data_IF_385896984320
#
_entry.id   IF_385896984320
#
_cell.length_a   1.000
_cell.length_b   1.000
_cell.length_c   1.000
_cell.angle_alpha   90.00
_cell.angle_beta   90.00
_cell.angle_gamma   90.00
#
_symmetry.space_group_name_H-M   'P 1'
#
loop_
_entity.id
_entity.type
_entity.pdbx_description
1 polymer ?
#
# COMPACT_ATOMS: atom_id res chain seq x y z
N UNK A 1 -40.76 34.76 -10.06
CA UNK A 1 -39.27 34.89 -9.40
C UNK A 1 -38.58 35.34 -11.65
N UNK A 2 -38.62 34.12 -12.71
CA UNK A 2 -38.87 35.12 -13.99
C UNK A 2 -39.08 36.30 -13.99
N UNK A 3 -40.59 36.57 -14.20
CA UNK A 3 -40.44 38.48 -13.73
C UNK A 3 -39.64 38.84 -12.72
N UNK A 4 -39.17 38.94 -11.68
CA UNK A 4 -38.39 39.91 -11.14
C UNK A 4 -36.83 39.35 -11.50
N UNK A 5 -36.24 38.60 -12.41
CA UNK A 5 -35.10 38.49 -12.84
C UNK A 5 -35.27 39.21 -14.47
N UNK A 6 -36.35 39.12 -15.30
CA UNK A 6 -36.36 40.12 -16.31
C UNK A 6 -36.33 41.61 -15.46
N UNK A 7 -36.71 41.76 -14.98
CA UNK A 7 -36.58 43.21 -13.88
C UNK A 7 -35.22 43.79 -13.05
N UNK A 8 -34.18 42.91 -12.98
CA UNK A 8 -32.98 43.27 -12.29
C UNK A 8 -33.86 43.39 -10.64
N UNK A 9 -34.92 42.62 -10.59
CA UNK A 9 -35.01 42.91 -8.81
C UNK A 9 -34.72 41.51 -8.40
N UNK A 10 -33.98 40.36 -8.69
CA UNK A 10 -33.49 39.15 -8.07
C UNK A 10 -32.58 38.82 -9.41
N UNK A 11 -31.31 38.11 -9.35
CA UNK A 11 -30.58 37.46 -9.65
C UNK A 11 -31.21 36.08 -10.10
N UNK A 12 -30.84 35.00 -11.04
CA UNK A 12 -30.80 33.69 -11.39
C UNK A 12 -30.65 33.11 -10.45
N UNK A 13 -29.17 32.88 -9.84
CA UNK A 13 -28.88 32.56 -8.76
C UNK A 13 -29.77 32.35 -7.52
N UNK A 14 -30.81 33.22 -7.10
CA UNK A 14 -31.76 33.08 -5.99
C UNK A 14 -32.78 31.94 -6.17
N UNK A 15 -32.21 31.43 -6.94
CA UNK A 15 -33.68 30.63 -8.06
C UNK A 15 -33.34 29.27 -7.05
N UNK A 16 -34.23 28.94 -6.09
CA UNK A 16 -34.16 27.37 -5.59
C UNK A 16 -34.04 26.09 -6.61
N UNK A 17 -34.64 26.22 -7.67
CA UNK A 17 -34.61 25.06 -8.56
C UNK A 17 -33.39 25.10 -9.32
N UNK A 18 -33.09 26.48 -9.70
CA UNK A 18 -31.37 26.53 -10.67
C UNK A 18 -30.50 26.07 -9.34
N UNK A 19 -30.42 26.18 -8.39
CA UNK A 19 -29.60 26.71 -7.40
C UNK A 19 -29.13 24.80 -6.94
N UNK A 20 -30.78 24.01 -6.97
CA UNK A 20 -30.62 22.99 -6.92
C UNK A 20 -30.12 21.68 -7.71
N UNK A 21 -30.74 22.33 -9.32
CA UNK A 21 -29.91 21.56 -10.47
C UNK A 21 -28.90 21.94 -10.75
N UNK A 22 -27.35 23.07 -10.44
CA UNK A 22 -26.39 23.64 -10.05
C UNK A 22 -25.72 22.42 -9.15
N UNK A 23 -25.97 22.54 -7.94
CA UNK A 23 -25.87 21.39 -6.90
C UNK A 23 -25.67 19.89 -7.24
N UNK A 24 -26.44 19.39 -7.98
CA UNK A 24 -26.62 18.70 -8.43
C UNK A 24 -25.53 17.84 -9.65
N UNK A 25 -25.87 19.04 -10.32
CA UNK A 25 -24.73 19.07 -11.74
C UNK A 25 -22.94 18.49 -11.08
N UNK A 26 -22.95 19.90 -10.15
CA UNK A 26 -21.47 19.52 -9.80
C UNK A 26 -21.37 18.49 -8.72
N UNK A 27 -22.38 17.84 -8.08
CA UNK A 27 -21.59 16.49 -7.51
C UNK A 27 -21.44 15.38 -8.26
N UNK A 28 -22.63 15.58 -9.12
CA UNK A 28 -22.32 14.20 -10.39
C UNK A 28 -21.22 14.43 -11.35
N UNK A 29 -20.46 15.64 -11.46
CA UNK A 29 -19.51 15.98 -12.15
C UNK A 29 -18.29 15.58 -11.07
N UNK A 30 -18.30 16.08 -9.86
CA UNK A 30 -16.81 15.19 -9.01
C UNK A 30 -16.95 13.55 -9.14
N UNK A 31 -18.33 13.13 -8.89
CA UNK A 31 -18.02 11.70 -9.10
C UNK A 31 -17.58 11.17 -10.12
N UNK A 32 -18.02 11.58 -11.55
CA UNK A 32 -17.71 11.09 -12.61
C UNK A 32 -16.28 11.16 -12.88
N UNK A 33 -15.31 12.63 -12.30
CA UNK A 33 -14.19 12.61 -12.19
C UNK A 33 -12.99 11.92 -11.79
N UNK A 34 -13.65 11.57 -10.28
CA UNK A 34 -13.22 11.45 -9.55
C UNK A 34 -12.31 9.61 -9.78
N UNK A 35 -11.22 9.32 -9.74
CA UNK A 35 -10.29 7.93 -9.62
C UNK A 35 -10.85 6.96 -9.68
N UNK A 36 -11.36 7.45 -7.69
CA UNK A 36 -11.11 6.40 -6.53
C UNK A 36 -12.88 5.49 -7.10
N UNK A 37 -13.20 4.72 -7.15
CA UNK A 37 -13.98 4.14 -6.50
C UNK A 37 -15.45 4.41 -5.48
N UNK A 38 -16.79 4.73 -5.87
CA UNK A 38 -17.58 5.11 -5.01
C UNK A 38 -18.55 4.54 -5.21
N UNK A 39 -19.24 4.07 -3.96
CA UNK A 39 -20.53 3.23 -4.16
C UNK A 39 -21.17 4.10 -2.59
N UNK A 40 -22.45 3.93 -2.85
CA UNK A 40 -23.45 4.70 -1.58
C UNK A 40 -24.56 3.91 -1.36
N UNK A 41 -24.42 3.20 0.13
CA UNK A 41 -25.69 1.57 0.19
C UNK A 41 -26.44 2.18 1.31
N UNK A 42 -27.63 2.01 0.91
CA UNK A 42 -28.56 2.37 2.39
C UNK A 42 -28.60 1.13 3.43
N UNK A 43 -29.08 1.54 4.64
CA UNK A 43 -29.84 0.37 5.48
C UNK A 43 -30.19 -1.06 5.32
N UNK A 44 -30.67 -1.46 4.48
CA UNK A 44 -30.86 -2.48 3.76
C UNK A 44 -29.92 -3.51 2.90
N UNK A 45 -28.78 -2.63 3.13
CA UNK A 45 -27.52 -2.92 2.01
C UNK A 45 -27.84 -3.12 0.56
N UNK A 46 -28.49 -1.87 0.11
CA UNK A 46 -29.11 -2.15 -1.43
C UNK A 46 -28.31 -0.69 -1.63
N UNK A 47 -27.39 -0.92 -3.06
CA UNK A 47 -26.88 0.19 -3.63
C UNK A 47 -27.68 1.19 -4.07
N UNK A 48 -27.15 2.11 -3.68
CA UNK A 48 -27.88 3.27 -3.83
C UNK A 48 -27.25 4.54 -4.75
N UNK A 49 -26.03 4.37 -5.36
CA UNK A 49 -25.73 5.51 -5.83
C UNK A 49 -24.07 4.15 -5.63
N UNK A 50 -23.73 4.58 -7.10
CA UNK A 50 -22.26 4.05 -8.03
C UNK A 50 -21.26 5.09 -8.89
N UNK A 51 -19.91 5.26 -8.61
CA UNK A 51 -19.55 6.26 -9.76
C UNK A 51 -19.13 5.22 -10.79
N UNK A 52 -18.64 6.19 -11.99
CA UNK A 52 -18.10 5.44 -13.26
C UNK A 52 -16.63 4.91 -12.89
N UNK A 53 -15.88 5.05 -11.81
CA UNK A 53 -14.57 4.50 -11.84
C UNK A 53 -14.82 3.40 -11.07
N UNK A 54 -16.10 2.93 -9.79
CA UNK A 54 -16.67 1.97 -9.19
C UNK A 54 -16.84 1.14 -10.39
N UNK A 55 -17.79 1.44 -11.63
CA UNK A 55 -17.83 0.52 -12.83
C UNK A 55 -17.27 -0.21 -13.57
N UNK A 56 -15.80 0.31 -13.64
CA UNK A 56 -14.68 0.21 -14.41
C UNK A 56 -13.61 -0.72 -13.43
N UNK A 57 -13.84 -0.65 -12.26
CA UNK A 57 -13.09 -0.95 -10.96
C UNK A 57 -13.53 -2.79 -11.70
N UNK A 58 -14.91 -3.05 -11.30
CA UNK A 58 -15.71 -4.42 -11.46
C UNK A 58 -16.25 -4.97 -12.61
N UNK A 59 -15.59 -3.69 -13.29
CA UNK A 59 -16.35 -4.60 -15.35
C UNK A 59 -18.26 -4.40 -14.61
N UNK A 60 -19.00 -3.27 -14.19
CA UNK A 60 -20.65 -3.44 -14.37
C UNK A 60 -20.94 -2.53 -15.05
N UNK A 61 -22.00 -2.75 -15.20
CA UNK A 61 -23.25 -1.17 -15.63
C UNK A 61 -23.77 -0.63 -14.66
N UNK A 62 -24.01 0.84 -14.39
CA UNK A 62 -24.50 1.19 -13.38
C UNK A 62 -26.40 0.57 -12.77
N UNK A 63 -26.50 0.37 -14.48
CA UNK A 63 -28.24 -0.66 -14.24
C UNK A 63 -28.28 -2.13 -13.51
N UNK A 64 -27.68 -2.30 -13.95
CA UNK A 64 -26.97 -3.99 -12.70
C UNK A 64 -27.19 -3.96 -11.41
N UNK A 65 -26.71 -2.70 -11.03
CA UNK A 65 -26.21 -2.96 -10.04
C UNK A 65 -27.00 -1.58 -9.05
N UNK A 66 -28.07 -1.05 -9.44
CA UNK A 66 -28.64 0.09 -8.90
C UNK A 66 -29.79 -1.01 -8.08
N UNK A 67 -29.91 -0.44 -7.09
CA UNK A 67 -31.06 -1.15 -5.88
C UNK A 67 -30.92 -2.73 -5.35
N UNK A 68 -29.86 -2.78 -6.12
CA UNK A 68 -29.42 -4.86 -5.62
C UNK A 68 -28.63 -4.73 -4.46
N UNK A 69 -28.44 -5.47 -3.82
CA UNK A 69 -27.68 -5.92 -2.85
C UNK A 69 -26.30 -5.85 -2.91
N UNK A 70 -25.45 -5.07 -2.32
CA UNK A 70 -24.34 -4.95 -1.98
C UNK A 70 -23.06 -5.95 -1.82
N UNK A 71 -23.20 -7.42 -1.15
CA UNK A 71 -23.19 -8.33 -1.27
C UNK A 71 -22.57 -8.92 -2.76
N UNK A 72 -23.27 -8.62 -3.81
CA UNK A 72 -22.29 -8.40 -5.25
C UNK A 72 -21.16 -8.35 -5.50
N UNK A 73 -20.60 -7.00 -5.42
CA UNK A 73 -19.28 -6.88 -5.74
C UNK A 73 -18.57 -6.69 -3.80
N UNK A 74 -19.29 -6.49 -3.02
CA UNK A 74 -18.25 -5.94 -1.50
C UNK A 74 -19.15 -7.36 -0.80
N UNK A 75 -18.20 -7.58 0.23
CA UNK A 75 -18.63 -8.39 1.47
C UNK A 75 -19.70 -6.89 2.27
N UNK A 76 -20.62 -7.39 2.62
CA UNK A 76 -21.77 -7.01 3.13
C UNK A 76 -21.73 -6.82 4.91
N UNK A 77 -20.64 -7.72 5.39
CA UNK A 77 -20.08 -7.67 6.94
C UNK A 77 -19.63 -5.78 7.33
N UNK A 78 -18.70 -5.71 6.66
CA UNK A 78 -18.30 -4.40 6.82
C UNK A 78 -19.32 -3.60 6.71
N UNK A 79 -20.15 -3.32 5.98
CA UNK A 79 -21.42 -2.39 6.40
C UNK A 79 -22.49 -2.56 7.21
N UNK A 80 -22.49 -3.87 7.83
CA UNK A 80 -23.58 -4.31 8.77
C UNK A 80 -22.55 -3.98 9.96
N UNK A 81 -21.09 -4.06 10.19
CA UNK A 81 -20.48 -3.45 11.26
C UNK A 81 -20.62 -2.42 11.50
N UNK A 82 -20.55 -1.69 10.84
CA UNK A 82 -20.22 0.01 10.82
C UNK A 82 -21.62 0.18 11.54
N UNK A 83 -22.95 0.08 10.96
CA UNK A 83 -24.20 0.57 11.20
C UNK A 83 -24.45 -0.06 12.86
N UNK A 84 -24.15 -1.52 12.93
CA UNK A 84 -24.14 -1.73 14.24
C UNK A 84 -23.29 -1.40 15.41
N UNK A 85 -22.44 -1.08 14.74
CA UNK A 85 -21.66 -0.23 16.10
C UNK A 85 -21.46 1.38 16.26
N UNK A 86 -22.49 1.61 15.55
CA UNK A 86 -22.86 3.55 15.33
C UNK A 86 -21.28 4.22 14.65
N UNK A 87 -20.45 3.33 14.25
CA UNK A 87 -18.82 3.87 13.56
C UNK A 87 -19.04 5.16 12.35
N UNK A 88 -19.22 6.14 12.89
CA UNK A 88 -18.73 7.11 12.16
C UNK A 88 -17.59 7.10 10.75
N UNK A 89 -17.26 6.34 10.73
CA UNK A 89 -15.94 5.67 9.61
C UNK A 89 -14.68 4.87 9.95
N UNK A 90 -14.52 4.34 9.26
CA UNK A 90 -13.65 2.64 9.12
C UNK A 90 -12.48 2.81 8.05
N UNK A 91 -11.70 2.26 7.93
CA UNK A 91 -10.09 2.31 7.14
C UNK A 91 -10.17 0.63 7.12
N UNK A 92 -10.19 0.19 5.66
CA UNK A 92 -9.88 -1.56 5.71
C UNK A 92 -9.25 -1.36 4.31
N UNK A 93 -7.83 -2.54 4.24
CA UNK A 93 -7.19 -2.72 3.32
C UNK A 93 -7.49 -4.22 2.97
N UNK A 94 -8.20 -4.68 2.11
CA UNK A 94 -8.60 -5.55 1.33
C UNK A 94 -8.13 -6.39 0.25
N UNK A 95 -7.40 -7.77 -0.16
CA UNK A 95 -7.17 -8.16 -1.35
C UNK A 95 -8.32 -8.84 -2.38
N UNK A 96 -9.23 -8.40 -2.80
CA UNK A 96 -10.50 -9.08 -4.02
C UNK A 96 -9.49 -9.71 -5.15
N UNK A 97 -9.87 -11.14 -4.69
CA UNK A 97 -9.19 -12.16 -5.69
C UNK A 97 -9.60 -12.31 -7.03
N UNK A 98 -11.02 -12.08 -6.99
CA UNK A 98 -11.66 -12.28 -8.49
C UNK A 98 -11.34 -11.26 -9.20
N UNK A 99 -10.82 -10.26 -8.87
CA UNK A 99 -10.46 -8.81 -9.31
C UNK A 99 -8.72 -9.08 -9.77
N UNK A 100 -8.30 -9.44 -8.80
CA UNK A 100 -6.78 -9.49 -8.66
C UNK A 100 -6.45 -7.88 -7.82
N UNK A 101 -7.58 -7.28 -7.57
CA UNK A 101 -6.76 -5.84 -6.73
C UNK A 101 -6.42 -5.62 -5.05
N UNK A 102 -5.79 -4.77 -4.98
CA UNK A 102 -5.70 -4.32 -3.60
C UNK A 102 -6.53 -3.37 -3.43
N UNK A 103 -7.10 -3.18 -2.15
CA UNK A 103 -8.24 -2.22 -2.25
C UNK A 103 -7.72 -1.62 -0.92
N UNK A 104 -7.82 0.06 -1.01
CA UNK A 104 -7.74 0.73 0.78
C UNK A 104 -9.13 0.99 0.58
N UNK A 105 -10.08 0.60 1.48
CA UNK A 105 -11.55 0.91 1.16
C UNK A 105 -11.75 2.13 2.68
N UNK A 106 -12.07 3.12 2.56
CA UNK A 106 -12.93 4.12 3.47
C UNK A 106 -14.09 4.12 3.92
N UNK A 107 -15.14 3.74 4.47
CA UNK A 107 -16.43 3.54 5.10
C UNK A 107 -16.49 4.88 5.87
N UNK A 108 -17.39 5.49 5.40
CA UNK A 108 -18.53 6.55 6.61
C UNK A 108 -19.98 6.42 6.30
N UNK A 109 -20.55 6.46 7.67
CA UNK A 109 -21.58 6.01 7.68
C UNK A 109 -22.06 7.76 8.37
N UNK A 110 -23.56 7.76 7.84
CA UNK A 110 -24.29 8.96 8.12
C UNK A 110 -25.66 8.07 8.53
N UNK A 111 -25.80 8.44 9.75
CA UNK A 111 -26.76 7.86 10.42
C UNK A 111 -28.14 8.71 10.23
N UNK A 112 -28.03 10.50 9.83
CA UNK A 112 -29.09 11.71 9.03
C UNK A 112 -29.81 10.67 8.27
N UNK A 113 -28.89 10.67 7.27
CA UNK A 113 -28.92 10.12 6.10
C UNK A 113 -29.56 8.84 6.05
N UNK A 114 -29.21 8.17 6.84
CA UNK A 114 -29.24 6.27 6.54
C UNK A 114 -28.43 6.03 5.59
N UNK A 115 -27.37 6.14 5.59
CA UNK A 115 -26.43 6.13 4.55
C UNK A 115 -24.73 5.78 4.89
N UNK A 116 -24.31 4.52 3.79
CA UNK A 116 -22.88 4.40 4.07
C UNK A 116 -22.29 4.64 2.74
N UNK A 117 -21.58 5.90 2.78
CA UNK A 117 -20.43 5.64 2.04
C UNK A 117 -19.01 4.75 2.06
N UNK A 118 -18.93 4.05 0.84
CA UNK A 118 -17.88 3.85 0.46
C UNK A 118 -17.06 3.91 -0.71
N UNK A 119 -15.75 4.63 -0.20
CA UNK A 119 -14.90 4.88 -1.32
C UNK A 119 -13.41 4.44 -1.15
N UNK A 120 -13.55 3.07 -2.41
CA UNK A 120 -12.24 2.90 -2.57
C UNK A 120 -11.33 2.80 -3.67
N UNK A 121 -10.03 3.48 -3.19
CA UNK A 121 -8.62 3.13 -3.72
C UNK A 121 -7.97 2.22 -4.29
N UNK A 122 -7.87 2.03 -5.40
CA UNK A 122 -7.14 0.84 -5.65
C UNK A 122 -5.35 1.31 -5.98
N UNK A 123 -4.95 0.32 -5.04
CA UNK A 123 -3.67 0.37 -4.68
C UNK A 123 -2.43 -0.72 -4.89
N UNK A 124 -3.02 -1.62 -5.74
CA UNK A 124 -2.58 -3.01 -6.76
C UNK A 124 -0.91 -2.50 -6.77
N UNK A 125 -0.86 -1.31 -8.06
CA UNK A 125 0.39 -0.91 -8.28
C UNK A 125 1.40 0.07 -6.96
N UNK A 126 0.40 0.11 -5.89
CA UNK A 126 1.65 0.73 -4.95
C UNK A 126 2.43 -0.41 -4.06
N UNK A 127 1.14 -1.70 -4.18
CA UNK A 127 1.49 -2.43 -3.16
C UNK A 127 2.71 -3.38 -3.62
N UNK A 128 2.91 -3.17 -5.23
CA UNK A 128 3.94 -4.43 -6.18
C UNK A 128 5.43 -3.67 -6.01
N UNK A 129 4.78 -2.29 -6.24
CA UNK A 129 6.22 -1.32 -6.11
C UNK A 129 6.67 -1.51 -4.83
N UNK A 130 6.27 -1.45 -4.23
CA UNK A 130 6.88 -1.61 -2.44
C UNK A 130 7.13 -3.17 -2.20
N UNK A 131 6.52 -4.13 -2.57
CA UNK A 131 7.37 -5.46 -2.60
C UNK A 131 8.61 -5.74 -3.54
N UNK A 132 7.93 -5.46 -4.79
CA UNK A 132 9.65 -5.13 -5.57
C UNK A 132 10.43 -4.39 -5.10
N UNK A 133 10.97 -3.31 -4.45
CA UNK A 133 11.46 -2.33 -3.37
C UNK A 133 11.85 -3.32 -2.35
N UNK A 134 11.14 -4.26 -1.48
CA UNK A 134 11.66 -4.77 -0.70
C UNK A 134 12.39 -6.49 -0.90
N UNK A 135 11.85 -6.72 -2.01
CA UNK A 135 13.06 -8.12 -2.52
C UNK A 135 14.12 -7.41 -2.88
N UNK A 136 14.19 -6.10 -3.54
CA UNK A 136 15.68 -5.51 -3.86
C UNK A 136 16.42 -4.75 -2.69
N UNK A 137 15.90 -5.01 -1.60
CA UNK A 137 16.75 -4.31 -0.21
C UNK A 137 17.13 -5.56 0.64
N UNK A 138 16.62 -6.71 0.34
CA UNK A 138 16.75 -7.95 0.50
C UNK A 138 17.99 -8.47 -0.13
N UNK A 139 17.87 -8.62 -1.50
CA UNK A 139 18.98 -9.09 -2.25
C UNK A 139 19.98 -8.58 -1.94
N UNK A 140 20.18 -7.09 -2.03
CA UNK A 140 21.03 -5.93 -1.35
C UNK A 140 21.87 -6.31 -0.13
N UNK A 141 21.17 -6.67 0.79
CA UNK A 141 21.55 -7.06 1.88
C UNK A 141 22.43 -8.77 1.62
N UNK A 142 21.51 -9.39 1.61
CA UNK A 142 22.37 -10.87 1.21
C UNK A 142 23.80 -10.83 0.69
N UNK A 143 23.76 -9.70 -0.85
CA UNK A 143 25.18 -9.49 -1.42
C UNK A 143 26.16 -8.88 0.08
N UNK A 144 25.63 -7.96 0.42
CA UNK A 144 26.40 -7.64 1.60
C UNK A 144 27.27 -8.58 2.24
N UNK A 145 26.42 -9.32 3.34
CA UNK A 145 26.40 -10.40 3.82
C UNK A 145 27.54 -11.67 3.21
N UNK A 146 27.29 -11.80 1.72
CA UNK A 146 28.11 -12.87 0.69
C UNK A 146 29.56 -12.31 1.19
N UNK A 147 29.56 -11.15 0.63
CA UNK A 147 31.10 -10.78 0.19
C UNK A 147 31.69 -10.49 2.14
N UNK A 148 31.26 -10.38 2.57
CA UNK A 148 31.38 -9.95 4.14
C UNK A 148 32.11 -11.38 4.49
N UNK A 149 31.83 -12.33 4.52
CA UNK A 149 31.47 -13.82 4.43
C UNK A 149 32.88 -14.22 4.05
N UNK A 150 33.03 -13.73 2.96
CA UNK A 150 34.21 -13.91 2.14
C UNK A 150 35.18 -13.16 2.17
N UNK A 151 35.51 -11.81 2.26
CA UNK A 151 36.64 -11.11 2.92
C UNK A 151 37.12 -11.65 4.20
N UNK A 152 36.41 -12.60 5.65
CA UNK A 152 36.69 -12.85 6.48
C UNK A 152 37.52 -14.10 6.47
N UNK A 153 36.75 -15.32 5.43
CA UNK A 153 37.52 -16.34 5.22
C UNK A 153 39.11 -15.87 4.53
N UNK A 154 39.33 -15.07 3.55
CA UNK A 154 40.32 -14.70 3.30
C UNK A 154 41.31 -14.12 4.39
N UNK A 155 40.75 -12.88 4.89
CA UNK A 155 41.37 -12.51 6.37
C UNK A 155 42.28 -14.20 6.97
N UNK A 156 41.06 -15.04 7.44
CA UNK A 156 41.42 -16.10 8.40
C UNK A 156 42.52 -17.22 7.69
N UNK A 157 42.55 -17.06 6.19
CA UNK A 157 44.04 -17.80 5.66
C UNK A 157 45.05 -17.07 5.10
N UNK A 158 44.73 -15.76 5.39
CA UNK A 158 45.97 -14.82 5.46
C UNK A 158 46.47 -15.07 7.02
N UNK A 159 45.88 -15.04 7.45
CA UNK A 159 46.29 -15.02 9.26
C UNK A 159 47.42 -16.61 9.80
N UNK A 160 46.47 -17.56 8.85
CA UNK A 160 46.56 -18.97 9.21
C UNK A 160 48.26 -19.07 8.67
N UNK A 161 48.65 -18.50 7.27
CA UNK A 161 49.70 -18.64 6.48
C UNK A 161 51.00 -17.55 7.41
N UNK A 162 50.48 -16.56 8.07
CA UNK A 162 51.56 -15.65 8.66
C UNK A 162 52.07 -16.38 9.70
N UNK A 163 50.89 -17.18 10.52
CA UNK A 163 51.06 -17.98 11.84
C UNK A 163 52.27 -18.99 11.18
N UNK A 164 51.88 -19.87 10.47
CA UNK A 164 52.48 -21.12 9.92
C UNK A 164 54.13 -20.41 9.66
N UNK A 165 54.55 -19.45 8.95
CA UNK A 165 55.78 -18.52 8.38
C UNK A 165 55.88 -18.24 9.85
N UNK A 166 55.62 -17.55 10.89
CA UNK A 166 56.33 -16.99 11.93
C UNK A 166 56.94 -18.23 13.27
N UNK A 167 55.90 -19.30 13.00
CA UNK A 167 55.97 -20.72 12.96
C UNK A 167 57.83 -21.27 12.87
N UNK A 168 57.90 -21.30 11.73
CA UNK A 168 58.82 -22.14 10.42
C UNK A 168 60.08 -21.21 10.62
N UNK A 169 59.56 -19.73 11.19
CA UNK A 169 61.17 -19.11 11.65
C UNK A 169 61.45 -18.87 12.79
N UNK A 170 60.61 -19.33 13.85
CA UNK A 170 61.34 -19.47 14.99
C UNK A 170 61.78 -20.99 15.38
N UNK A 171 61.56 -21.72 14.67
CA UNK A 171 62.24 -23.22 14.46
C UNK A 171 63.46 -22.90 13.73
N UNK A 172 63.82 -22.24 12.57
CA UNK A 172 64.90 -21.96 11.79
C UNK A 172 66.14 -21.10 12.74
N UNK A 173 65.41 -20.14 13.57
CA UNK A 173 65.86 -19.61 14.54
C UNK A 173 67.08 -20.08 16.02
N UNK A 174 66.01 -21.21 15.97
CA UNK A 174 66.06 -21.84 17.39
C UNK A 174 67.48 -22.42 16.92
N UNK A 175 67.31 -23.62 15.44
CA UNK A 175 68.15 -24.41 15.21
C UNK A 175 69.49 -23.75 14.80
N UNK A 176 69.87 -22.24 14.55
CA UNK A 176 70.78 -21.57 14.36
C UNK A 176 71.18 -21.06 15.29
N UNK A 177 70.66 -21.02 16.71
CA UNK A 177 71.23 -20.77 17.87
C UNK A 177 71.80 -22.06 18.77
N UNK A 178 71.29 -23.38 17.81
CA UNK A 178 71.63 -24.57 18.68
C UNK A 178 73.11 -24.63 18.36
N UNK A 179 73.54 -25.04 16.29
CA UNK A 179 74.40 -24.72 16.01
C UNK A 179 75.71 -24.19 16.35
N UNK A 180 75.43 -22.61 16.22
CA UNK A 180 76.36 -21.61 17.28
C UNK A 180 76.46 -22.03 18.57
N UNK A 181 76.26 -22.30 19.42
CA UNK A 181 76.45 -22.69 20.73
C UNK A 181 77.21 -23.95 20.77
N UNK A 182 76.78 -25.15 19.88
CA UNK A 182 77.88 -26.48 19.90
C UNK A 182 79.32 -25.45 19.27
N UNK A 183 79.51 -24.68 18.43
CA UNK A 183 80.79 -24.55 17.73
C UNK A 183 81.31 -23.80 19.18
N UNK A 184 80.56 -22.89 19.82
CA UNK A 184 81.68 -22.40 21.28
C UNK A 184 81.73 -23.28 22.11
N UNK A 185 81.61 -25.00 22.26
CA UNK A 185 82.15 -25.95 22.89
C UNK A 185 83.21 -26.77 22.23
N UNK A 186 83.63 -26.85 21.84
CA UNK A 186 84.68 -26.86 20.89
C UNK A 186 85.90 -26.34 20.86
N UNK A 187 85.77 -24.94 21.16
CA UNK A 187 86.92 -24.33 21.10
C UNK A 187 87.86 -24.11 22.54
#
# INVERSE_FOLDING_TARGET
>A
KAIAVYFGRAEISMCMPYMKKRAESFSDKILAITPNAILAVDLDMKVQQINHAACQMFSLQVEDILGQSVSRILDEFDFVEMVANNKASMEKYNYLAEYNLYLKQSFYYDASAGIILCIMKNITQEKQRKNQLMQHKTQVIGMADSIAEKQLRIVHEIASLLGESAAETKVAIAELKEAVMIDDEER
#
